data_IF_514832295814
#
_entry.id   IF_514832295814
#
_cell.length_a   1.000
_cell.length_b   1.000
_cell.length_c   1.000
_cell.angle_alpha   90.00
_cell.angle_beta   90.00
_cell.angle_gamma   90.00
#
_symmetry.space_group_name_H-M   'P 1'
#
loop_
_entity.id
_entity.type
_entity.pdbx_description
1 polymer ?
#
# COMPACT_ATOMS: atom_id res chain seq x y z
N UNK A 1 5.37 -11.69 -14.99
CA UNK A 1 5.82 -10.55 -13.48
C UNK A 1 4.09 -10.17 -13.55
N UNK A 2 3.38 -10.26 -12.42
CA UNK A 2 2.24 -9.84 -12.49
C UNK A 2 2.14 -8.62 -11.48
N UNK A 3 0.98 -7.79 -12.23
CA UNK A 3 0.33 -7.00 -11.45
C UNK A 3 -0.09 -7.25 -10.61
N UNK A 4 -0.50 -7.05 -9.02
CA UNK A 4 -1.44 -7.57 -8.57
C UNK A 4 -2.34 -6.62 -8.48
N UNK A 5 -1.98 -5.25 -7.89
CA UNK A 5 -2.99 -4.43 -7.29
C UNK A 5 -2.39 -3.20 -8.22
N UNK A 6 -3.98 -1.93 -8.30
CA UNK A 6 -3.57 -0.81 -8.77
C UNK A 6 -4.53 -0.32 -8.40
N UNK A 7 -4.42 1.02 -8.31
CA UNK A 7 -5.69 2.24 -7.48
C UNK A 7 -5.01 3.21 -8.28
N UNK A 8 -6.35 4.23 -9.05
CA UNK A 8 -6.29 5.76 -8.70
C UNK A 8 -6.39 5.80 -7.61
N UNK A 9 -5.83 7.57 -7.32
CA UNK A 9 -6.22 8.15 -6.57
C UNK A 9 -7.46 9.35 -6.23
N UNK A 10 -8.07 8.82 -5.16
CA UNK A 10 -9.24 9.22 -4.82
C UNK A 10 -8.96 10.79 -5.00
N UNK A 11 -10.35 11.86 -5.42
CA UNK A 11 -10.16 13.36 -5.41
C UNK A 11 -9.10 13.48 -6.75
N UNK A 12 -7.71 13.40 -7.15
CA UNK A 12 -6.81 13.25 -8.07
C UNK A 12 -7.16 12.85 -9.68
N UNK A 13 -7.29 14.07 -10.80
CA UNK A 13 -7.25 13.45 -11.93
C UNK A 13 -5.71 12.82 -12.52
N UNK A 14 -5.41 12.14 -12.80
CA UNK A 14 -4.44 11.19 -13.17
C UNK A 14 -3.22 10.37 -12.21
N UNK A 15 -2.96 10.36 -11.50
CA UNK A 15 -2.10 9.99 -9.98
C UNK A 15 -3.27 8.31 -10.44
N UNK A 16 -1.70 7.91 -10.32
CA UNK A 16 -1.98 5.81 -10.69
C UNK A 16 -0.74 5.32 -9.49
N UNK A 17 -1.54 4.38 -8.58
CA UNK A 17 -0.48 3.27 -8.23
C UNK A 17 -0.57 2.11 -8.11
N UNK A 18 0.92 1.32 -8.23
CA UNK A 18 0.87 0.20 -8.75
C UNK A 18 1.79 -1.33 -8.05
N UNK A 19 1.14 -2.17 -7.03
CA UNK A 19 1.79 -3.16 -6.78
C UNK A 19 2.16 -3.99 -7.53
N UNK A 20 3.24 -4.63 -7.04
CA UNK A 20 3.97 -5.68 -7.67
C UNK A 20 4.30 -6.60 -7.01
N UNK A 21 4.34 -8.56 -6.52
CA UNK A 21 5.33 -9.08 -5.88
C UNK A 21 6.54 -9.53 -6.37
N UNK A 22 6.42 -9.56 -8.11
CA UNK A 22 7.48 -9.74 -8.53
C UNK A 22 7.02 -11.79 -9.07
N UNK A 23 7.93 -12.15 -9.84
CA UNK A 23 8.15 -13.26 -10.07
C UNK A 23 9.96 -13.75 -10.21
N UNK A 24 10.23 -14.23 -9.09
CA UNK A 24 11.45 -14.58 -9.23
C UNK A 24 12.29 -15.96 -10.18
N UNK A 25 11.20 -16.38 -10.51
CA UNK A 25 11.53 -17.62 -11.44
C UNK A 25 11.83 -17.24 -13.19
N UNK A 26 11.14 -15.67 -13.28
CA UNK A 26 10.90 -15.26 -14.31
C UNK A 26 12.25 -14.00 -14.37
N UNK A 27 12.73 -13.92 -13.16
CA UNK A 27 13.77 -12.83 -12.79
C UNK A 27 13.35 -11.16 -12.48
N UNK A 28 11.65 -11.20 -12.46
CA UNK A 28 11.11 -10.06 -12.43
C UNK A 28 11.25 -9.61 -10.81
N UNK A 29 11.78 -8.39 -10.77
CA UNK A 29 11.34 -8.08 -9.31
C UNK A 29 10.58 -7.38 -9.14
N UNK A 30 9.95 -7.54 -7.63
CA UNK A 30 8.55 -6.84 -7.48
C UNK A 30 8.81 -4.95 -6.64
N UNK A 31 7.97 -4.56 -6.25
CA UNK A 31 7.47 -2.99 -5.90
C UNK A 31 6.84 -2.35 -5.69
N UNK A 32 6.98 -1.22 -5.55
CA UNK A 32 5.52 -0.10 -6.09
C UNK A 32 5.84 0.56 -6.84
N UNK A 33 4.92 1.33 -7.66
CA UNK A 33 4.93 2.43 -8.66
C UNK A 33 4.15 3.35 -8.94
N UNK A 34 4.37 4.42 -9.23
CA UNK A 34 3.39 5.51 -9.23
C UNK A 34 3.39 6.27 -10.75
N UNK A 35 2.27 6.48 -11.34
CA UNK A 35 2.29 7.09 -12.61
C UNK A 35 1.60 8.86 -11.61
N UNK A 36 1.73 9.99 -12.41
CA UNK A 36 1.41 10.98 -12.21
C UNK A 36 0.44 11.29 -13.48
N UNK A 37 0.51 10.89 -14.43
CA UNK A 37 0.33 11.26 -16.21
C UNK A 37 -0.95 10.17 -16.85
N UNK A 38 -1.88 9.19 -15.60
CA UNK A 38 -2.41 8.61 -16.04
C UNK A 38 -1.80 7.13 -16.47
N UNK A 39 -0.87 6.94 -16.34
CA UNK A 39 -0.01 5.27 -16.65
C UNK A 39 0.74 5.60 -17.64
N UNK A 40 0.82 7.13 -18.34
CA UNK A 40 2.09 6.66 -19.67
C UNK A 40 3.20 6.78 -18.81
N UNK A 41 4.02 7.75 -18.01
CA UNK A 41 5.11 7.01 -17.32
C UNK A 41 4.78 6.91 -15.44
N UNK A 42 5.99 6.19 -15.00
CA UNK A 42 5.66 5.40 -14.28
C UNK A 42 7.07 5.63 -13.33
N UNK A 43 6.87 5.62 -12.25
CA UNK A 43 8.34 5.73 -11.31
C UNK A 43 7.93 4.73 -10.41
N UNK A 44 9.21 4.06 -10.09
CA UNK A 44 9.03 3.54 -8.85
C UNK A 44 9.83 3.80 -7.89
N UNK A 45 8.96 3.54 -6.92
CA UNK A 45 9.23 4.14 -4.82
C UNK A 45 10.40 2.65 -4.80
N UNK A 46 11.75 3.71 -4.57
CA UNK A 46 13.00 2.65 -4.31
C UNK A 46 13.07 1.68 -3.13
N UNK A 47 12.44 2.26 -1.98
CA UNK A 47 11.85 1.53 -0.33
C UNK A 47 11.48 0.14 -0.68
N UNK A 48 10.57 -0.27 -1.82
CA UNK A 48 9.66 -1.24 -2.00
C UNK A 48 10.85 -2.67 -2.41
N UNK A 49 10.67 -3.55 -1.46
CA UNK A 49 11.22 -4.69 -2.50
C UNK A 49 10.29 -5.44 -3.17
N UNK A 50 9.08 -5.87 -2.52
CA UNK A 50 7.42 -6.54 -2.94
C UNK A 50 6.72 -5.42 -2.24
N UNK A 51 5.48 -5.58 -3.16
CA UNK A 51 4.13 -4.51 -2.86
C UNK A 51 3.19 -5.60 -3.12
N UNK A 52 1.98 -6.30 -2.40
CA UNK A 52 0.79 -6.50 -3.43
C UNK A 52 -0.15 -5.95 -3.51
N UNK A 53 -0.93 -4.86 -2.74
CA UNK A 53 -1.78 -4.44 -2.97
C UNK A 53 -1.65 -3.28 -2.52
N UNK A 54 -2.60 -1.91 -2.69
CA UNK A 54 -2.43 -0.50 -2.56
C UNK A 54 -3.90 0.04 -2.39
N UNK A 55 -4.01 0.98 -1.22
CA UNK A 55 -4.97 1.37 -0.64
C UNK A 55 -5.03 3.30 -0.35
N UNK A 56 -6.25 3.84 -0.70
CA UNK A 56 -6.34 5.28 -0.02
C UNK A 56 -6.92 5.61 0.72
N UNK A 57 -7.19 6.26 2.20
CA UNK A 57 -7.24 6.53 3.28
C UNK A 57 -7.51 8.29 3.32
N UNK A 58 -8.37 8.60 4.39
CA UNK A 58 -8.13 9.91 4.81
C UNK A 58 -7.07 10.64 4.94
N UNK A 59 -6.91 11.58 4.33
CA UNK A 59 -5.47 12.36 4.39
C UNK A 59 -4.90 12.90 6.00
N UNK A 60 -3.76 12.66 6.45
CA UNK A 60 -3.73 13.38 7.82
C UNK A 60 -4.10 15.13 7.61
N UNK A 61 -4.02 15.40 8.55
CA UNK A 61 -4.07 16.99 9.32
C UNK A 61 -3.04 17.34 8.68
N UNK A 62 -3.53 18.62 7.65
CA UNK A 62 -2.45 19.31 6.54
C UNK A 62 -1.82 18.26 5.22
N UNK A 63 -1.84 17.07 5.22
CA UNK A 63 -1.32 16.46 3.93
C UNK A 63 -2.59 16.95 3.15
N UNK A 64 -1.98 17.33 1.91
CA UNK A 64 -3.08 17.71 0.26
C UNK A 64 -3.43 16.17 0.17
N UNK A 65 -2.58 15.21 0.27
CA UNK A 65 -2.67 13.56 -0.68
C UNK A 65 -3.68 12.61 0.68
N UNK A 66 -4.01 11.47 0.45
CA UNK A 66 -4.93 10.63 0.94
C UNK A 66 -3.72 9.96 1.28
N UNK A 67 -3.79 9.23 2.64
CA UNK A 67 -2.70 8.14 3.40
C UNK A 67 -3.38 7.07 2.29
N UNK A 68 -1.81 6.54 2.61
CA UNK A 68 -1.60 5.76 1.22
C UNK A 68 -1.46 4.24 2.57
N UNK A 69 -1.98 2.95 2.29
CA UNK A 69 -1.72 1.77 2.74
C UNK A 69 -1.49 0.57 1.77
N UNK A 70 -0.43 -0.36 2.29
CA UNK A 70 0.03 -1.35 1.50
C UNK A 70 0.52 -2.76 2.02
N UNK A 71 0.14 -4.25 1.52
CA UNK A 71 1.17 -4.63 1.88
C UNK A 71 2.04 -5.19 1.31
N UNK A 72 3.37 -5.05 2.36
CA UNK A 72 4.23 -4.96 0.99
C UNK A 72 5.72 -5.41 2.11
N UNK A 73 6.67 -5.53 1.38
CA UNK A 73 8.17 -5.98 2.22
C UNK A 73 9.41 -4.49 1.78
N UNK A 74 9.64 -3.93 3.08
CA UNK A 74 10.83 -2.73 2.81
C UNK A 74 11.76 -3.30 4.12
N UNK A 75 12.54 -3.18 3.67
CA UNK A 75 13.88 -3.31 4.70
C UNK A 75 13.92 -4.91 5.03
N UNK A 76 13.92 -5.79 4.76
CA UNK A 76 13.51 -7.27 4.93
C UNK A 76 12.47 -7.26 5.89
N UNK A 77 10.96 -6.41 5.57
CA UNK A 77 10.34 -6.72 6.95
C UNK A 77 9.15 -7.07 6.02
N UNK A 78 8.21 -8.24 6.00
CA UNK A 78 7.09 -8.27 5.26
C UNK A 78 5.84 -7.40 6.24
N UNK A 79 4.88 -6.58 6.19
CA UNK A 79 3.69 -5.66 6.65
C UNK A 79 2.86 -4.98 6.07
N UNK A 80 2.43 -4.38 7.20
CA UNK A 80 1.41 -3.52 6.23
C UNK A 80 1.75 -2.08 6.93
N UNK A 81 2.04 -1.34 5.58
CA UNK A 81 3.08 0.11 5.59
C UNK A 81 1.85 1.52 5.32
N UNK A 82 2.13 2.62 6.00
CA UNK A 82 1.21 3.98 5.43
C UNK A 82 2.44 4.92 5.06
N UNK A 83 1.91 5.71 4.47
CA UNK A 83 2.47 6.70 4.20
C UNK A 83 1.49 8.28 4.23
N UNK A 84 1.98 9.16 4.82
CA UNK A 84 0.90 10.64 4.96
C UNK A 84 1.51 11.81 4.00
N UNK A 85 2.11 11.13 3.40
CA UNK A 85 3.75 12.54 2.19
C UNK A 85 3.62 12.30 1.12
N UNK A 86 2.62 11.43 0.76
CA UNK A 86 2.64 11.08 -0.84
C UNK A 86 3.47 10.07 -1.21
N UNK A 87 3.77 9.28 -0.11
CA UNK A 87 5.06 7.93 -0.53
C UNK A 87 5.70 8.60 -0.48
N UNK A 88 6.42 9.78 0.47
CA UNK A 88 8.21 9.80 0.29
C UNK A 88 8.50 9.05 1.64
N UNK A 89 7.94 8.91 2.79
CA UNK A 89 8.10 7.99 3.21
C UNK A 89 7.22 6.97 3.96
N UNK A 90 7.13 5.77 4.85
CA UNK A 90 6.34 4.75 5.12
C UNK A 90 7.19 4.18 6.62
N UNK A 91 5.57 3.94 7.27
CA UNK A 91 5.96 3.50 8.32
C UNK A 91 5.16 2.25 8.48
N UNK A 92 5.44 0.96 9.28
CA UNK A 92 5.18 0.05 9.61
C UNK A 92 3.58 0.05 10.79
N UNK A 93 2.59 0.11 10.51
CA UNK A 93 1.52 0.07 10.87
C UNK A 93 0.78 -1.74 11.80
N UNK A 94 1.16 -2.13 11.45
CA UNK A 94 1.16 -3.73 12.16
C UNK A 94 3.00 -3.85 12.67
N UNK A 95 2.45 -4.90 13.74
CA UNK A 95 3.62 -6.08 14.55
C UNK A 95 4.19 -7.19 14.15
N UNK A 96 4.76 -7.44 14.74
CA UNK A 96 5.29 -9.57 14.66
C UNK A 96 4.26 -10.08 15.03
N UNK A 97 3.24 -9.58 16.19
CA UNK A 97 2.43 -10.65 16.70
C UNK A 97 0.82 -10.48 15.62
N UNK A 98 0.67 -9.37 15.25
CA UNK A 98 -0.39 -9.30 14.00
C UNK A 98 0.57 -9.41 12.13
N UNK A 99 0.26 -10.62 11.60
CA UNK A 99 1.12 -10.93 10.61
C UNK A 99 0.34 -11.15 9.58
N UNK A 100 -1.12 -12.02 10.43
CA UNK A 100 -2.10 -12.89 9.59
C UNK A 100 -1.59 -13.82 8.75
N UNK A 101 -0.55 -14.31 8.42
CA UNK A 101 -0.40 -15.34 7.29
C UNK A 101 -0.02 -14.58 5.87
N UNK A 102 -1.16 -14.52 5.34
CA UNK A 102 -1.33 -14.07 3.52
C UNK A 102 -2.26 -12.48 4.18
N UNK A 103 -2.06 -11.27 3.75
CA UNK A 103 -2.81 -10.00 3.97
C UNK A 103 -2.59 -9.00 2.42
N UNK A 104 -2.00 -9.54 1.55
CA UNK A 104 -1.86 -9.07 0.82
C UNK A 104 -3.04 -8.63 -0.17
N UNK A 105 -3.99 -9.45 -0.65
CA UNK A 105 -5.18 -9.86 -1.29
C UNK A 105 -5.68 -8.24 -2.06
N UNK A 106 -6.50 -7.66 -0.45
CA UNK A 106 -7.00 -6.24 -0.76
C UNK A 106 -6.66 -5.52 0.67
N UNK A 107 -6.45 -4.62 0.23
CA UNK A 107 -7.01 -2.95 1.46
C UNK A 107 -7.39 -1.87 0.87
N UNK A 108 -7.65 -1.22 1.94
CA UNK A 108 -8.09 0.27 1.88
C UNK A 108 -8.12 0.99 3.16
N UNK A 109 -7.79 2.19 2.99
CA UNK A 109 -7.84 2.89 4.27
C UNK A 109 -9.58 3.07 4.40
N UNK A 110 -10.07 4.32 5.55
CA UNK A 110 -11.49 4.72 5.51
C UNK A 110 -10.90 6.18 4.85
N UNK A 111 -12.15 6.36 4.04
CA UNK A 111 -11.93 8.11 3.78
C UNK A 111 -12.53 8.99 4.60
N UNK A 112 -13.07 8.61 5.51
CA UNK A 112 -13.71 9.33 6.88
C UNK A 112 -13.16 9.12 8.26
N UNK A 113 -12.34 8.60 8.31
CA UNK A 113 -11.52 8.38 9.34
C UNK A 113 -9.87 8.25 9.05
N UNK A 114 -9.21 8.99 9.51
CA UNK A 114 -7.89 9.09 10.00
C UNK A 114 -6.76 7.80 10.48
N UNK A 115 -6.44 7.26 9.78
CA UNK A 115 -5.74 6.20 10.47
C UNK A 115 -6.16 4.79 10.18
N UNK A 116 -7.56 5.14 10.02
CA UNK A 116 -8.33 3.35 9.87
C UNK A 116 -8.00 2.87 8.38
N UNK A 117 -7.28 1.26 8.46
CA UNK A 117 -7.36 0.83 7.66
C UNK A 117 -7.99 -0.49 7.38
N UNK A 118 -8.45 -1.66 6.60
CA UNK A 118 -9.58 -2.75 6.34
C UNK A 118 -8.36 -3.08 5.74
N UNK A 119 -8.02 -4.56 5.77
CA UNK A 119 -7.52 -5.72 5.05
C UNK A 119 -8.11 -6.75 4.80
N UNK A 120 -8.13 -7.52 3.24
CA UNK A 120 -8.47 -9.23 3.99
C UNK A 120 -7.18 -9.98 4.01
N UNK A 121 -7.69 -10.92 5.07
CA UNK A 121 -6.88 -12.03 4.80
C UNK A 121 -6.94 -13.77 4.44
N UNK A 122 -6.12 -14.24 3.97
CA UNK A 122 -6.40 -15.78 3.78
C UNK A 122 -6.64 -16.57 4.84
N UNK A 123 -8.01 -16.58 5.55
CA UNK A 123 -8.29 -17.99 6.65
C UNK A 123 -8.17 -17.19 7.80
N UNK A 124 -8.40 -15.69 8.22
CA UNK A 124 -8.65 -14.77 9.41
C UNK A 124 -9.89 -14.10 9.35
N UNK A 125 -10.34 -13.62 7.84
CA UNK A 125 -11.87 -12.79 7.65
C UNK A 125 -10.93 -11.21 7.38
N UNK A 126 -11.97 -10.13 7.55
CA UNK A 126 -11.01 -8.94 7.27
C UNK A 126 -10.96 -8.47 8.48
N UNK A 127 -9.53 -7.76 8.46
CA UNK A 127 -8.55 -7.35 9.43
C UNK A 127 -9.12 -6.02 9.72
N UNK A 128 -9.12 -4.90 10.60
CA UNK A 128 -8.86 -3.35 10.72
C UNK A 128 -8.53 -2.96 11.84
N UNK A 129 -7.41 -2.07 11.19
CA UNK A 129 -6.37 -1.21 12.22
C UNK A 129 -6.91 0.56 12.53
N UNK A 130 -7.02 0.82 13.96
CA UNK A 130 -6.65 2.54 14.15
C UNK A 130 -5.29 2.85 14.60
N UNK A 131 -4.68 3.85 14.29
CA UNK A 131 -3.37 4.36 14.91
C UNK A 131 -4.13 4.58 16.29
N UNK A 132 -2.89 3.87 17.09
CA UNK A 132 -3.09 4.27 18.45
C UNK A 132 -3.19 6.44 18.95
N UNK A 133 -3.66 6.72 19.52
CA UNK A 133 -3.35 8.23 20.19
C UNK A 133 -2.52 8.32 20.66
#
# INVERSE_FOLDING_TARGET
>A
GAVEDFRAVPGYKNPVWLAGRGDETEGIGGGMWRSKDGGATWKRIAVFETAESVGFGKAARRSGYPAIYTSAEIGGKAGIYRSTDGGSHWSRVNDDDHQWAWSGSAITGDPEIYGRVYLTTNGRGIVYGDIAD
#
